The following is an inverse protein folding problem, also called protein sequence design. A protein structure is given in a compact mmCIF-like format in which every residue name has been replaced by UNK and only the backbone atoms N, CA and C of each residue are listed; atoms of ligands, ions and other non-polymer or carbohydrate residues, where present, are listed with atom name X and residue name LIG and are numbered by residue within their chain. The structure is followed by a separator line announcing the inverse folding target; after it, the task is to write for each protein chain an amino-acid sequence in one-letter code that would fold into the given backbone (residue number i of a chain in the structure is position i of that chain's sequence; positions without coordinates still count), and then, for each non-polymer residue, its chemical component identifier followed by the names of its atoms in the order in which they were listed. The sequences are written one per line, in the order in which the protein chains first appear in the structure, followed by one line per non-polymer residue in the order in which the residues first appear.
data_IF_079357505821
#
_entry.id   IF_079357505821
#
_cell.length_a   1.000
_cell.length_b   1.000
_cell.length_c   1.000
_cell.angle_alpha   90.00
_cell.angle_beta   90.00
_cell.angle_gamma   90.00
#
_symmetry.space_group_name_H-M   'P 1'
#
loop_
_entity.id
_entity.type
_entity.pdbx_description
1 polymer ?
#
# COMPACT_ATOMS: atom_id res chain seq x y z
N UNK A 1 5.74 -7.17 -0.04
CA UNK A 1 4.97 -8.01 -0.55
C UNK A 1 4.65 -8.61 -1.83
N UNK A 2 4.34 -8.05 -2.68
CA UNK A 2 4.22 -8.22 -4.37
C UNK A 2 5.72 -8.82 -4.81
N UNK A 3 6.53 -9.06 -4.41
CA UNK A 3 7.68 -9.83 -5.04
C UNK A 3 7.37 -11.12 -3.91
N UNK A 4 6.97 -12.02 -2.86
CA UNK A 4 6.30 -12.78 -3.29
C UNK A 4 5.47 -13.59 -3.50
N UNK A 5 4.54 -12.93 -4.38
CA UNK A 5 3.62 -13.21 -5.28
C UNK A 5 4.38 -13.23 -7.08
N UNK A 6 5.60 -13.40 -6.53
CA UNK A 6 6.31 -13.75 -7.99
C UNK A 6 5.72 -12.44 -8.85
N UNK A 7 5.44 -11.30 -8.42
CA UNK A 7 5.50 -9.52 -9.54
C UNK A 7 6.58 -9.28 -9.53
N UNK A 8 7.32 -9.08 -10.89
CA UNK A 8 8.42 -8.28 -11.60
C UNK A 8 7.97 -6.87 -10.90
N UNK A 9 8.96 -6.79 -10.07
CA UNK A 9 8.92 -5.19 -9.79
C UNK A 9 9.02 -4.03 -10.30
N UNK A 10 9.73 -4.28 -11.59
CA UNK A 10 9.13 -3.16 -12.42
C UNK A 10 7.73 -2.98 -12.58
N UNK A 11 7.16 -3.45 -12.80
CA UNK A 11 5.60 -3.67 -13.18
C UNK A 11 4.96 -3.13 -11.76
N UNK A 12 5.17 -3.52 -10.51
CA UNK A 12 4.52 -3.00 -9.32
C UNK A 12 5.63 -2.05 -8.74
N UNK A 13 5.60 -0.52 -8.95
CA UNK A 13 6.34 0.22 -8.15
C UNK A 13 5.89 1.01 -7.30
N UNK A 14 6.44 0.76 -5.61
CA UNK A 14 6.24 1.35 -4.60
C UNK A 14 5.80 2.68 -4.66
N UNK A 15 4.23 2.96 -4.25
CA UNK A 15 4.32 4.56 -4.09
C UNK A 15 3.37 4.49 -2.59
N UNK A 16 3.14 4.92 -1.48
CA UNK A 16 2.14 5.37 -0.66
C UNK A 16 0.71 5.30 -1.30
N UNK A 17 0.02 4.65 -0.94
CA UNK A 17 -1.87 4.39 -1.55
C UNK A 17 -2.43 3.94 -2.75
N UNK A 18 -0.55 3.30 -3.50
CA UNK A 18 -0.91 2.51 -4.36
C UNK A 18 -1.68 1.30 -4.13
N UNK A 19 -2.46 0.61 -4.98
CA UNK A 19 -3.36 -0.54 -5.02
C UNK A 19 -3.01 -1.50 -5.94
N UNK A 20 -2.54 -2.53 -6.16
CA UNK A 20 -2.00 -3.23 -6.99
C UNK A 20 -2.89 -4.75 -6.87
N UNK A 21 -3.58 -4.82 -8.14
CA UNK A 21 -4.45 -6.51 -8.36
C UNK A 21 -3.26 -7.11 -9.27
N UNK A 22 -2.55 -7.88 -8.87
CA UNK A 22 -1.40 -8.85 -9.41
C UNK A 22 -2.62 -10.18 -9.88
N UNK A 23 -1.98 -10.86 -11.35
CA UNK A 23 -2.89 -11.60 -11.67
C UNK A 23 -3.27 -12.93 -10.79
N UNK A 24 -4.66 -13.51 -10.23
CA UNK A 24 -4.45 -14.66 -9.33
C UNK A 24 -4.12 -14.60 -8.01
N UNK A 25 -3.84 -13.31 -7.72
CA UNK A 25 -3.63 -12.98 -6.39
C UNK A 25 -4.54 -11.89 -5.34
N UNK A 26 -4.49 -11.79 -4.40
CA UNK A 26 -4.85 -10.79 -3.58
C UNK A 26 -4.79 -9.07 -4.14
N UNK A 27 -5.64 -8.29 -3.58
CA UNK A 27 -5.89 -7.06 -3.55
C UNK A 27 -4.39 -6.70 -2.47
N UNK A 28 -3.32 -6.12 -3.09
CA UNK A 28 -2.21 -5.62 -2.27
C UNK A 28 -2.47 -3.73 -2.29
N UNK A 29 -2.24 -3.15 -0.83
CA UNK A 29 -1.74 -2.00 -0.74
C UNK A 29 -0.71 -1.43 0.17
N UNK A 30 -0.19 -0.22 -1.04
CA UNK A 30 1.37 0.10 -0.27
C UNK A 30 1.05 1.12 0.95
N UNK A 31 1.79 0.95 1.73
CA UNK A 31 2.10 2.23 2.71
C UNK A 31 3.18 2.13 3.11
N UNK A 32 3.71 3.68 3.31
CA UNK A 32 4.81 4.04 4.58
C UNK A 32 4.39 3.24 5.40
N UNK A 33 5.61 2.58 5.91
CA UNK A 33 5.86 2.45 7.45
C UNK A 33 5.30 3.37 8.35
N UNK A 34 4.80 2.75 9.69
CA UNK A 34 4.14 3.66 10.73
C UNK A 34 5.63 3.84 11.80
N UNK A 35 6.64 3.66 11.38
CA UNK A 35 7.83 4.19 12.00
C UNK A 35 7.87 5.69 12.63
N UNK A 36 7.66 5.86 14.16
CA UNK A 36 8.46 7.19 14.60
C UNK A 36 8.96 8.02 13.68
N UNK A 37 9.88 7.74 12.96
CA UNK A 37 10.35 8.87 11.63
C UNK A 37 9.42 9.14 11.09
N UNK A 38 9.08 8.55 10.39
CA UNK A 38 7.78 8.83 9.21
C UNK A 38 6.38 9.50 10.00
N UNK A 39 5.90 9.37 11.25
CA UNK A 39 5.26 10.19 11.81
C UNK A 39 5.56 11.70 12.19
N UNK A 40 6.69 11.55 13.20
CA UNK A 40 7.42 12.71 13.50
C UNK A 40 7.97 13.63 12.26
N UNK A 41 8.41 13.36 11.32
CA UNK A 41 8.74 14.03 10.20
C UNK A 41 7.37 14.48 9.19
N UNK A 42 6.29 13.72 9.73
CA UNK A 42 4.57 14.25 8.85
C UNK A 42 5.25 13.24 7.43
N UNK A 43 6.20 12.40 7.12
CA UNK A 43 5.94 11.68 5.90
C UNK A 43 4.66 10.65 5.85
N UNK A 44 4.43 10.07 6.83
CA UNK A 44 3.10 9.93 7.08
C UNK A 44 2.50 10.51 8.18
N UNK A 45 1.07 10.68 7.59
CA UNK A 45 -0.22 10.68 8.60
C UNK A 45 -0.69 10.06 9.07
N UNK A 46 -1.50 10.14 10.00
CA UNK A 46 -2.45 9.25 10.39
C UNK A 46 -3.88 9.41 9.51
N UNK A 47 -4.19 10.15 8.94
CA UNK A 47 -5.32 10.53 7.72
C UNK A 47 -4.81 9.55 6.33
N UNK A 48 -3.30 9.83 5.76
CA UNK A 48 -3.08 9.51 5.05
C UNK A 48 -3.32 7.86 5.07
N UNK A 49 -2.82 7.02 6.40
CA UNK A 49 -2.79 5.74 6.54
C UNK A 49 -3.89 4.93 6.11
N UNK A 50 -4.95 5.66 6.87
CA UNK A 50 -6.18 5.36 7.03
C UNK A 50 -6.91 5.79 5.62
N UNK A 51 -6.85 6.59 5.05
CA UNK A 51 -6.90 6.40 3.19
C UNK A 51 -6.89 5.49 2.47
N UNK A 52 -5.49 4.27 3.31
CA UNK A 52 -5.32 3.26 2.21
C UNK A 52 -6.20 2.33 2.71
N UNK A 53 -6.92 2.11 3.88
CA UNK A 53 -7.68 0.69 4.05
C UNK A 53 -8.92 1.30 3.64
N UNK A 54 -9.41 2.60 3.61
CA UNK A 54 -10.77 3.48 2.93
C UNK A 54 -10.92 2.61 1.67
N UNK A 55 -10.07 3.03 0.82
CA UNK A 55 -9.29 2.21 -0.36
C UNK A 55 -9.50 0.94 -0.68
N UNK A 56 -9.11 0.40 0.00
CA UNK A 56 -9.30 -0.74 0.48
C UNK A 56 -10.65 -1.96 0.30
N UNK A 57 -11.25 -1.05 1.35
CA UNK A 57 -12.30 -1.41 1.70
C UNK A 57 -13.53 -0.89 0.57
N UNK A 58 -13.15 -0.10 -0.40
CA UNK A 58 -14.13 0.09 -1.46
C UNK A 58 -13.75 -1.17 -2.48
N UNK A 59 -13.15 -1.35 -2.24
CA UNK A 59 -12.39 -2.65 -3.43
C UNK A 59 -13.33 -4.53 -3.33
N UNK A 60 -13.88 -4.09 -2.16
CA UNK A 60 -14.27 -5.35 -0.83
C UNK A 60 -15.94 -5.41 -1.54
N UNK A 61 -16.66 -4.45 -2.07
CA UNK A 61 -17.69 -4.54 -1.92
C UNK A 61 -18.03 -5.64 -3.74
#
# INVERSE_FOLDING_TARGET
MLKALACRASRYPFAHGAVHAPPGGPIVADSYHCSRYNTNTGRLTTAMFEDVFARLRARLA
#
